data_IF_015448791068
#
_entry.id   IF_015448791068
#
_cell.length_a   1.000
_cell.length_b   1.000
_cell.length_c   1.000
_cell.angle_alpha   90.00
_cell.angle_beta   90.00
_cell.angle_gamma   90.00
#
_symmetry.space_group_name_H-M   'P 1'
#
loop_
_entity.id
_entity.type
_entity.pdbx_description
1 polymer ?
#
# COMPACT_ATOMS: atom_id res chain seq x y z
N UNK A 1 22.12 -83.96 -51.99
CA UNK A 1 20.69 -83.76 -51.90
C UNK A 1 20.51 -83.09 -50.85
N UNK A 2 20.24 -81.06 -51.49
CA UNK A 2 20.20 -80.66 -49.96
C UNK A 2 18.88 -79.72 -50.55
N UNK A 3 18.07 -79.67 -49.47
CA UNK A 3 16.56 -78.89 -49.19
C UNK A 3 17.31 -77.63 -48.61
N UNK A 4 16.66 -76.28 -49.24
CA UNK A 4 17.30 -75.02 -48.91
C UNK A 4 15.57 -74.82 -48.37
N UNK A 5 15.79 -74.57 -46.66
CA UNK A 5 13.82 -74.02 -46.49
C UNK A 5 14.15 -72.27 -46.43
N UNK A 6 13.08 -71.98 -46.69
CA UNK A 6 13.86 -70.60 -47.00
C UNK A 6 12.44 -69.86 -45.72
N UNK A 7 13.00 -68.86 -44.83
CA UNK A 7 12.63 -68.38 -43.70
C UNK A 7 12.13 -66.56 -44.38
N UNK A 8 10.74 -66.43 -43.83
CA UNK A 8 10.06 -65.18 -44.39
C UNK A 8 10.35 -64.75 -43.48
N UNK A 9 10.33 -63.16 -43.37
CA UNK A 9 10.61 -62.34 -41.88
C UNK A 9 9.23 -61.32 -41.80
N UNK A 10 8.42 -61.76 -40.84
CA UNK A 10 7.91 -61.19 -40.74
C UNK A 10 7.49 -59.42 -39.80
N UNK A 11 7.15 -58.75 -40.81
CA UNK A 11 7.39 -57.62 -40.28
C UNK A 11 6.21 -56.97 -38.85
N UNK A 12 7.02 -56.53 -37.97
CA UNK A 12 5.89 -55.62 -37.19
C UNK A 12 6.07 -54.40 -37.52
N UNK A 13 4.79 -53.77 -37.78
CA UNK A 13 4.67 -52.72 -37.64
C UNK A 13 4.11 -52.12 -36.57
N UNK A 14 5.06 -51.05 -35.65
CA UNK A 14 5.08 -50.49 -34.54
C UNK A 14 3.87 -49.12 -35.19
N UNK A 15 3.34 -49.24 -34.39
CA UNK A 15 2.05 -48.29 -34.23
C UNK A 15 2.46 -47.48 -33.49
N UNK A 16 2.77 -46.16 -33.69
CA UNK A 16 2.98 -45.29 -32.42
C UNK A 16 1.89 -44.44 -32.37
N UNK A 17 1.67 -44.42 -31.70
CA UNK A 17 0.37 -43.78 -31.23
C UNK A 17 0.78 -42.04 -30.41
N UNK A 18 1.24 -41.06 -31.35
CA UNK A 18 1.58 -39.40 -30.81
C UNK A 18 0.63 -39.18 -29.96
N UNK A 19 0.09 -39.25 -28.63
CA UNK A 19 -0.52 -38.42 -27.94
C UNK A 19 -0.16 -36.94 -28.09
N UNK A 20 -1.14 -36.37 -28.16
CA UNK A 20 -1.04 -34.71 -28.55
C UNK A 20 -1.36 -34.47 -27.29
N UNK A 21 -0.13 -34.10 -25.97
CA UNK A 21 -0.92 -33.34 -24.93
C UNK A 21 -1.08 -31.61 -25.68
N UNK A 22 -2.43 -31.57 -25.33
CA UNK A 22 -2.75 -29.68 -25.75
C UNK A 22 -1.91 -29.27 -24.56
N UNK A 23 -1.13 -28.49 -24.15
CA UNK A 23 -0.82 -27.77 -23.24
C UNK A 23 -1.56 -26.55 -23.71
N UNK A 24 -2.78 -26.35 -22.71
CA UNK A 24 -3.38 -25.02 -22.24
C UNK A 24 -2.39 -24.22 -22.21
N UNK A 25 -2.21 -23.15 -23.38
CA UNK A 25 -2.09 -22.07 -22.93
C UNK A 25 -2.47 -20.99 -22.06
N UNK A 26 -1.96 -21.03 -21.35
CA UNK A 26 -2.76 -19.87 -19.68
C UNK A 26 -3.18 -18.84 -20.48
N UNK A 27 -4.65 -18.90 -20.31
CA UNK A 27 -5.31 -17.33 -20.53
C UNK A 27 -5.04 -16.25 -19.74
N UNK A 28 -4.18 -15.47 -20.86
CA UNK A 28 -3.82 -14.34 -19.87
C UNK A 28 -5.23 -13.53 -19.51
N UNK A 29 -5.31 -13.41 -17.72
CA UNK A 29 -6.45 -12.65 -17.80
C UNK A 29 -6.12 -11.51 -17.55
N UNK A 30 -7.46 -10.48 -18.14
CA UNK A 30 -7.70 -8.97 -19.03
C UNK A 30 -7.85 -8.33 -17.94
N UNK A 31 -7.20 -7.60 -17.84
CA UNK A 31 -7.28 -6.31 -16.72
C UNK A 31 -9.06 -6.15 -16.32
N UNK A 32 -9.23 -6.32 -15.34
CA UNK A 32 -10.87 -6.19 -15.05
C UNK A 32 -11.14 -4.18 -15.48
N UNK A 33 -12.08 -4.19 -16.40
CA UNK A 33 -12.15 -3.20 -17.29
C UNK A 33 -12.66 -2.03 -15.68
N UNK A 34 -12.59 -0.46 -16.34
CA UNK A 34 -12.26 0.67 -15.44
C UNK A 34 -13.97 0.92 -15.73
N UNK A 35 -14.53 1.95 -15.22
CA UNK A 35 -15.24 2.77 -15.80
C UNK A 35 -15.16 4.34 -14.95
N UNK A 36 -16.02 5.40 -15.63
CA UNK A 36 -16.48 6.35 -14.71
C UNK A 36 -17.16 6.95 -14.39
N UNK A 37 -17.88 6.17 -13.67
CA UNK A 37 -19.39 6.22 -12.62
C UNK A 37 -19.51 5.04 -12.59
N UNK A 38 -20.27 5.19 -11.18
CA UNK A 38 -20.47 4.00 -10.64
C UNK A 38 -21.17 2.88 -10.67
N UNK A 39 -22.12 2.67 -11.95
CA UNK A 39 -23.07 2.04 -12.46
C UNK A 39 -22.84 0.56 -12.88
N UNK A 40 -21.57 0.43 -13.21
CA UNK A 40 -21.53 -1.10 -13.06
C UNK A 40 -20.27 -1.59 -12.43
N UNK A 41 -20.07 -0.85 -10.96
CA UNK A 41 -19.20 -1.49 -9.68
C UNK A 41 -19.52 -2.79 -9.63
N UNK A 42 -20.87 -3.09 -9.40
CA UNK A 42 -21.44 -4.82 -9.15
C UNK A 42 -20.97 -5.80 -9.72
N UNK A 43 -21.39 -5.64 -10.91
CA UNK A 43 -20.55 -6.46 -12.56
C UNK A 43 -18.95 -6.46 -12.87
N UNK A 44 -18.19 -5.08 -11.80
CA UNK A 44 -16.75 -5.48 -12.33
C UNK A 44 -16.44 -6.31 -10.82
N UNK A 45 -16.94 -6.23 -10.15
CA UNK A 45 -16.09 -6.87 -8.95
C UNK A 45 -16.27 -8.86 -8.89
N UNK A 46 -16.58 -9.50 -9.43
CA UNK A 46 -16.27 -10.38 -9.94
C UNK A 46 -15.40 -10.86 -11.08
N UNK A 47 -14.93 -9.59 -12.32
CA UNK A 47 -13.82 -9.55 -12.70
C UNK A 47 -12.37 -9.64 -11.77
N UNK A 48 -12.78 -8.44 -11.17
CA UNK A 48 -11.93 -7.98 -10.38
C UNK A 48 -11.58 -8.99 -8.80
N UNK A 49 -12.20 -9.99 -9.02
CA UNK A 49 -12.00 -11.05 -8.23
C UNK A 49 -11.20 -12.04 -8.82
N UNK A 50 -11.44 -12.33 -10.06
CA UNK A 50 -10.43 -13.36 -10.65
C UNK A 50 -9.25 -13.02 -11.31
N UNK A 51 -8.94 -11.71 -11.42
CA UNK A 51 -7.26 -10.91 -11.41
C UNK A 51 -7.09 -10.68 -10.04
N UNK A 52 -7.99 -10.31 -8.72
CA UNK A 52 -7.13 -10.30 -7.17
C UNK A 52 -7.00 -12.03 -7.38
N UNK A 53 -7.80 -13.48 -7.29
CA UNK A 53 -7.40 -14.76 -7.64
C UNK A 53 -5.91 -15.19 -7.96
N UNK A 54 -5.89 -14.79 -9.41
CA UNK A 54 -4.71 -14.69 -10.09
C UNK A 54 -3.27 -14.07 -9.31
N UNK A 55 -3.35 -13.02 -8.47
CA UNK A 55 -2.76 -12.32 -7.83
C UNK A 55 -2.31 -12.66 -6.27
N UNK A 56 -2.79 -14.13 -6.09
CA UNK A 56 -2.78 -14.57 -4.77
C UNK A 56 -3.54 -14.10 -3.60
N UNK A 57 -4.83 -13.46 -4.09
CA UNK A 57 -5.31 -13.10 -2.88
C UNK A 57 -6.14 -14.47 -2.52
N UNK A 58 -6.29 -14.62 -1.30
CA UNK A 58 -6.93 -15.72 -0.68
C UNK A 58 -8.86 -15.59 -0.48
N UNK A 59 -9.35 -16.62 -0.12
CA UNK A 59 -11.05 -16.64 0.25
C UNK A 59 -11.51 -15.63 0.83
N UNK A 60 -10.77 -15.21 1.69
CA UNK A 60 -11.18 -13.82 2.92
C UNK A 60 -10.87 -12.33 2.44
N UNK A 61 -10.37 -12.22 1.60
CA UNK A 61 -9.89 -10.97 0.60
C UNK A 61 -11.20 -11.13 -0.10
N UNK A 62 -11.37 -12.21 -0.98
CA UNK A 62 -12.31 -12.04 -2.40
C UNK A 62 -13.65 -11.90 -1.62
N UNK A 63 -13.92 -12.36 -0.67
CA UNK A 63 -15.09 -12.15 0.17
C UNK A 63 -15.48 -10.87 0.50
N UNK A 64 -14.44 -10.27 1.12
CA UNK A 64 -14.38 -8.35 1.52
C UNK A 64 -14.12 -7.51 -0.14
N UNK A 65 -13.73 -7.87 -1.26
CA UNK A 65 -13.82 -7.15 -2.51
C UNK A 65 -15.89 -7.42 -2.82
N UNK A 66 -15.96 -8.27 -2.55
CA UNK A 66 -17.73 -8.56 -2.89
C UNK A 66 -18.60 -8.43 -1.74
N UNK A 67 -18.10 -7.83 -0.74
CA UNK A 67 -19.20 -7.45 0.02
C UNK A 67 -19.08 -5.63 0.09
N UNK A 68 -17.95 -5.28 -0.35
CA UNK A 68 -17.52 -4.06 -0.89
C UNK A 68 -18.46 -2.96 -1.53
N UNK A 69 -18.57 -1.70 -1.47
CA UNK A 69 -19.82 -1.09 -2.22
C UNK A 69 -18.76 0.18 -2.46
N UNK A 70 -19.72 1.06 -3.47
CA UNK A 70 -19.32 1.70 -4.41
C UNK A 70 -19.57 3.18 -3.52
N UNK A 71 -18.14 3.67 -3.12
CA UNK A 71 -18.62 4.69 -2.42
C UNK A 71 -18.07 6.18 -2.95
N UNK A 72 -19.03 6.79 -3.24
CA UNK A 72 -19.21 8.27 -3.70
C UNK A 72 -18.54 9.60 -2.86
N UNK A 73 -18.49 9.25 -1.56
CA UNK A 73 -17.73 10.30 -0.74
C UNK A 73 -15.50 9.99 -1.24
N UNK A 74 -15.77 8.79 -1.65
CA UNK A 74 -14.29 8.27 -1.94
C UNK A 74 -13.58 9.29 -3.17
N UNK A 75 -15.04 9.42 -3.83
CA UNK A 75 -14.77 9.86 -5.32
C UNK A 75 -14.44 11.41 -4.91
N UNK A 76 -15.71 12.22 -4.16
CA UNK A 76 -15.65 13.13 -4.25
C UNK A 76 -14.44 13.84 -3.62
N UNK A 77 -13.76 13.31 -2.21
CA UNK A 77 -12.78 13.56 -1.90
C UNK A 77 -11.86 13.74 -2.64
N UNK A 78 -11.12 12.53 -3.55
CA UNK A 78 -10.48 12.04 -4.59
C UNK A 78 -10.25 13.13 -5.59
N UNK A 79 -11.28 14.23 -6.20
CA UNK A 79 -11.81 14.98 -7.03
C UNK A 79 -11.66 16.75 -6.50
N UNK A 80 -11.61 16.57 -5.32
CA UNK A 80 -11.79 18.19 -4.38
C UNK A 80 -10.12 18.61 -3.94
N UNK A 81 -9.17 17.89 -4.10
CA UNK A 81 -8.12 18.07 -3.48
C UNK A 81 -7.43 19.63 -3.88
N UNK A 82 -8.06 20.63 -2.78
CA UNK A 82 -7.61 22.02 -3.34
C UNK A 82 -6.46 22.67 -2.38
N UNK A 83 -6.14 21.44 -0.96
CA UNK A 83 -4.76 22.21 -0.28
C UNK A 83 -3.19 22.14 -0.81
N UNK A 84 -3.12 21.57 -1.93
CA UNK A 84 -1.95 21.46 -2.98
C UNK A 84 -1.33 22.70 -3.45
N UNK A 85 -2.43 23.39 -3.67
CA UNK A 85 -2.34 25.09 -4.22
C UNK A 85 -2.04 26.02 -3.00
N UNK A 86 -1.67 25.88 -1.93
CA UNK A 86 -1.09 26.80 -0.94
C UNK A 86 -0.04 27.18 -0.88
N UNK A 87 0.37 28.43 -0.59
CA UNK A 87 2.23 28.94 -0.34
C UNK A 87 2.63 28.14 0.78
N UNK A 88 3.60 27.29 1.20
CA UNK A 88 4.21 26.69 2.03
C UNK A 88 3.82 27.76 3.49
N UNK A 89 3.73 29.12 3.49
CA UNK A 89 3.10 29.13 5.09
C UNK A 89 1.86 28.84 5.44
N UNK A 90 1.00 29.64 3.92
CA UNK A 90 -0.67 28.97 4.18
C UNK A 90 -0.72 28.15 4.75
N UNK A 91 0.06 26.61 4.31
CA UNK A 91 0.04 25.46 4.75
C UNK A 91 0.32 24.88 5.91
N UNK A 92 1.30 25.51 5.88
CA UNK A 92 1.62 25.08 8.32
C UNK A 92 0.96 25.76 8.72
N UNK A 93 0.38 27.15 8.56
CA UNK A 93 -0.87 27.48 9.18
C UNK A 93 -2.11 26.99 9.16
N UNK A 94 -2.61 26.33 8.41
CA UNK A 94 -3.57 25.78 8.55
C UNK A 94 -3.77 23.81 8.54
N UNK A 95 -2.28 23.56 8.55
CA UNK A 95 -2.54 22.11 9.12
C UNK A 95 -1.65 22.67 10.83
N UNK A 96 -1.93 23.63 11.17
CA UNK A 96 -1.24 23.48 12.90
C UNK A 96 0.04 23.10 13.22
N UNK A 97 1.38 23.70 12.35
CA UNK A 97 2.37 23.26 12.19
C UNK A 97 3.11 23.36 13.48
N UNK A 98 2.89 24.63 14.24
CA UNK A 98 3.09 24.89 15.95
C UNK A 98 2.71 24.09 16.60
N UNK A 99 1.28 23.49 16.71
CA UNK A 99 1.00 22.61 17.67
C UNK A 99 1.18 21.20 17.06
N UNK A 100 1.44 20.74 15.91
CA UNK A 100 2.07 19.45 15.65
C UNK A 100 3.80 19.22 16.65
N UNK A 101 4.51 20.54 16.00
CA UNK A 101 5.65 20.85 16.71
C UNK A 101 5.82 21.04 18.30
N UNK A 102 5.02 21.55 18.95
CA UNK A 102 4.62 21.25 20.23
C UNK A 102 4.60 19.98 21.04
N UNK A 103 3.41 19.67 20.23
CA UNK A 103 3.16 18.42 20.88
C UNK A 103 4.19 17.09 20.24
N UNK A 104 4.86 16.73 19.57
CA UNK A 104 6.42 16.47 18.43
C UNK A 104 7.45 16.16 19.58
N UNK A 105 7.18 17.52 19.85
CA UNK A 105 8.59 17.48 20.97
C UNK A 105 8.34 16.50 22.34
N UNK A 106 7.13 17.03 22.94
CA UNK A 106 6.50 16.42 23.75
C UNK A 106 6.76 15.10 23.76
N UNK A 107 6.41 14.36 22.87
CA UNK A 107 6.14 12.78 22.31
C UNK A 107 7.71 12.40 22.17
N UNK A 108 8.35 13.17 21.62
CA UNK A 108 10.14 12.61 21.24
C UNK A 108 10.73 12.50 22.84
N UNK A 109 10.34 13.50 23.74
CA UNK A 109 10.43 13.05 25.29
C UNK A 109 9.61 12.09 25.74
N UNK A 110 8.74 11.76 25.98
CA UNK A 110 7.88 11.35 26.47
C UNK A 110 8.29 9.59 25.94
N UNK A 111 8.87 9.24 24.78
CA UNK A 111 8.62 7.83 24.27
C UNK A 111 10.42 7.85 23.43
N UNK A 112 11.13 8.54 24.38
CA UNK A 112 13.18 8.49 23.60
C UNK A 112 13.52 7.05 23.08
N UNK A 113 13.21 6.22 23.84
CA UNK A 113 13.81 4.99 23.51
C UNK A 113 13.20 4.29 22.22
N UNK A 114 11.99 4.59 22.09
CA UNK A 114 11.14 4.17 20.91
C UNK A 114 11.64 4.49 19.47
N UNK A 115 11.72 6.51 19.70
CA UNK A 115 12.61 7.16 18.62
C UNK A 115 13.81 7.04 18.60
N UNK A 116 14.95 6.50 19.61
CA UNK A 116 16.22 6.17 19.45
C UNK A 116 16.11 4.67 18.21
N UNK A 117 15.66 3.51 18.93
CA UNK A 117 15.44 2.31 18.34
C UNK A 117 15.51 2.59 16.84
N UNK A 118 13.92 3.50 16.11
CA UNK A 118 13.63 3.68 14.99
C UNK A 118 15.04 4.55 14.16
N UNK A 119 15.77 5.49 14.84
CA UNK A 119 16.69 6.29 14.02
C UNK A 119 18.28 5.44 13.96
N UNK A 120 18.11 4.20 15.46
CA UNK A 120 19.02 2.95 14.78
C UNK A 120 18.96 1.69 13.54
N UNK A 121 17.45 1.98 14.01
CA UNK A 121 17.04 0.80 12.55
C UNK A 121 17.39 1.01 11.56
N UNK A 122 16.78 2.14 10.86
CA UNK A 122 16.02 2.93 9.59
C UNK A 122 17.18 4.02 9.37
N UNK A 123 17.55 5.04 10.51
CA UNK A 123 18.77 6.25 10.09
C UNK A 123 17.38 7.09 9.58
N UNK A 124 16.41 7.25 10.38
CA UNK A 124 15.61 7.82 10.02
C UNK A 124 15.29 9.19 11.58
N UNK A 125 15.46 10.35 11.45
CA UNK A 125 15.67 11.37 12.44
C UNK A 125 13.84 10.99 13.12
N UNK A 126 13.93 11.30 14.33
CA UNK A 126 12.60 11.37 15.24
C UNK A 126 11.50 12.38 14.66
N UNK A 127 12.12 13.73 13.98
CA UNK A 127 11.37 14.42 13.89
C UNK A 127 11.09 14.53 12.69
N UNK A 128 11.07 13.80 11.82
CA UNK A 128 10.83 13.05 10.22
C UNK A 128 9.27 12.61 10.73
N UNK A 129 9.32 11.63 11.34
CA UNK A 129 8.35 10.07 11.36
C UNK A 129 7.37 11.01 12.66
N UNK A 130 7.90 11.59 13.22
CA UNK A 130 6.68 12.41 14.09
C UNK A 130 6.08 13.32 13.46
N UNK A 131 6.69 14.38 12.45
CA UNK A 131 6.00 15.21 11.99
C UNK A 131 4.86 14.94 10.56
N UNK A 132 5.08 13.29 10.16
CA UNK A 132 4.57 12.87 9.37
C UNK A 132 3.63 12.02 10.42
N UNK A 133 3.57 11.96 11.30
CA UNK A 133 2.61 11.53 12.78
C UNK A 133 1.28 12.25 12.31
N UNK A 134 2.11 13.58 12.82
CA UNK A 134 1.58 14.55 13.91
C UNK A 134 0.27 15.25 12.20
N UNK A 135 1.03 14.97 10.71
CA UNK A 135 0.22 15.61 9.73
C UNK A 135 -0.51 14.56 9.01
N UNK A 136 -0.31 13.59 9.63
CA UNK A 136 -1.56 12.88 8.55
C UNK A 136 -2.40 12.33 9.89
N UNK A 137 -2.34 12.12 11.00
CA UNK A 137 -3.77 12.00 11.96
C UNK A 137 -3.61 13.16 13.10
N UNK A 138 -2.96 13.95 13.31
CA UNK A 138 -3.05 14.27 14.53
C UNK A 138 -2.69 13.61 15.64
N UNK A 139 -1.57 12.59 15.28
CA UNK A 139 -0.94 11.79 16.61
C UNK A 139 -1.98 10.70 16.68
N UNK A 140 -3.12 10.34 15.80
CA UNK A 140 -3.88 9.27 15.64
C UNK A 140 -4.92 9.45 16.16
N UNK A 141 -5.52 10.94 16.63
CA UNK A 141 -6.93 11.06 16.60
C UNK A 141 -7.68 11.75 15.48
N UNK A 142 -7.64 11.09 14.33
CA UNK A 142 -8.41 10.94 12.80
C UNK A 142 -7.99 9.99 12.23
N UNK A 143 -7.99 8.79 12.36
CA UNK A 143 -7.46 8.11 11.46
C UNK A 143 -8.34 7.41 9.84
N UNK A 144 -9.67 8.02 10.13
CA UNK A 144 -10.71 8.46 9.45
C UNK A 144 -11.88 6.83 9.65
N UNK A 145 -12.51 7.22 8.84
CA UNK A 145 -14.09 6.39 9.27
C UNK A 145 -14.56 5.61 8.10
N UNK A 146 -13.94 5.63 7.23
CA UNK A 146 -14.74 5.23 5.17
C UNK A 146 -13.95 3.75 5.68
N UNK A 147 -14.72 2.78 5.00
CA UNK A 147 -14.55 1.22 4.73
C UNK A 147 -13.31 1.08 4.03
N UNK A 148 -11.87 0.46 4.12
CA UNK A 148 -10.96 0.67 3.68
C UNK A 148 -11.53 -0.01 2.41
N UNK A 149 -12.01 -1.54 2.13
CA UNK A 149 -11.74 -2.23 1.46
C UNK A 149 -12.88 -1.98 0.25
N UNK A 150 -13.81 -1.02 0.72
CA UNK A 150 -14.67 -0.25 -0.26
C UNK A 150 -14.11 0.99 -1.01
N UNK A 151 -13.52 1.72 0.00
CA UNK A 151 -12.55 2.72 -0.71
C UNK A 151 -11.71 2.47 -1.29
N UNK A 152 -10.78 1.94 -1.62
CA UNK A 152 -9.47 1.55 -2.49
C UNK A 152 -10.75 0.68 -3.80
N UNK A 153 -11.25 -0.28 -3.54
CA UNK A 153 -12.14 -0.74 -4.74
C UNK A 153 -12.54 0.45 -5.89
N UNK A 154 -13.23 1.33 -4.82
CA UNK A 154 -14.40 1.91 -5.56
C UNK A 154 -13.04 3.41 -6.52
N UNK A 155 -11.61 3.21 -5.97
CA UNK A 155 -10.68 3.95 -6.30
C UNK A 155 -9.73 3.10 -7.99
N UNK A 156 -9.93 1.81 -7.67
CA UNK A 156 -9.39 1.16 -8.45
C UNK A 156 -10.56 0.98 -9.50
N UNK A 157 -11.55 0.84 -9.53
CA UNK A 157 -12.58 1.09 -10.48
C UNK A 157 -12.71 2.16 -11.36
N UNK A 158 -12.55 3.45 -10.72
CA UNK A 158 -12.69 4.47 -11.44
C UNK A 158 -11.19 4.56 -12.01
N UNK A 159 -11.89 5.08 -13.59
CA UNK A 159 -10.14 4.99 -14.92
C UNK A 159 -9.35 6.26 -14.38
N UNK A 160 -9.81 7.16 -13.40
CA UNK A 160 -8.89 8.25 -13.27
C UNK A 160 -7.41 7.88 -12.56
N UNK A 161 -7.01 6.92 -11.99
CA UNK A 161 -6.28 5.93 -11.73
C UNK A 161 -6.33 4.84 -11.06
N UNK A 162 -7.29 3.94 -11.86
CA UNK A 162 -7.11 2.27 -11.65
C UNK A 162 -6.28 2.26 -11.45
N UNK A 163 -5.20 1.96 -12.82
CA UNK A 163 -4.05 1.69 -12.60
C UNK A 163 -2.49 1.69 -11.09
N UNK A 164 -3.07 2.91 -10.62
CA UNK A 164 -2.51 3.08 -9.07
C UNK A 164 -3.12 2.32 -8.23
N UNK A 165 -3.98 2.30 -8.32
CA UNK A 165 -4.91 2.27 -7.03
C UNK A 165 -5.06 0.49 -7.19
N UNK A 166 -5.07 -0.30 -8.45
CA UNK A 166 -5.02 -1.84 -8.54
C UNK A 166 -4.23 -2.73 -7.63
N UNK A 167 -2.60 -2.08 -7.63
CA UNK A 167 -1.81 -2.83 -6.80
C UNK A 167 -2.57 -2.58 -5.06
N UNK A 168 -2.29 -1.26 -4.81
CA UNK A 168 -3.39 -1.20 -3.42
C UNK A 168 -4.63 -1.84 -3.18
N UNK A 169 -5.49 -2.29 -4.31
CA UNK A 169 -6.24 -2.99 -3.79
C UNK A 169 -6.32 -4.57 -3.20
N UNK A 170 -5.17 -5.14 -4.32
CA UNK A 170 -4.49 -6.44 -3.99
C UNK A 170 -4.36 -6.40 -2.67
N UNK A 171 -3.32 -5.54 -1.97
CA UNK A 171 -2.52 -5.37 -1.21
C UNK A 171 -3.60 -5.28 0.42
N UNK A 172 -4.95 -4.44 0.36
CA UNK A 172 -6.19 -4.71 1.16
C UNK A 172 -6.36 -5.41 0.90
N UNK A 173 -6.60 -6.56 0.42
CA UNK A 173 -7.26 -7.91 0.04
C UNK A 173 -6.60 -8.79 0.62
N UNK A 174 -4.92 -8.76 0.31
CA UNK A 174 -4.05 -9.94 1.41
C UNK A 174 -4.13 -9.55 2.42
N UNK A 175 -4.22 -8.35 2.81
CA UNK A 175 -4.00 -7.89 4.73
C UNK A 175 -5.18 -8.41 5.24
N UNK A 176 -6.58 -8.18 4.42
CA UNK A 176 -7.73 -9.30 5.34
C UNK A 176 -7.05 -10.86 5.31
N UNK A 177 -6.71 -11.45 3.95
CA UNK A 177 -6.45 -12.70 4.44
C UNK A 177 -5.51 -13.32 5.78
N UNK A 178 -4.42 -12.08 5.61
CA UNK A 178 -3.41 -12.28 6.93
C UNK A 178 -3.99 -12.10 7.74
N UNK A 179 -5.02 -11.45 8.29
CA UNK A 179 -5.78 -11.43 9.41
C UNK A 179 -5.52 -9.54 10.01
N UNK A 180 -4.53 -9.14 8.93
CA UNK A 180 -3.53 -7.53 10.24
C UNK A 180 -4.97 -6.34 9.62
N UNK A 181 -6.14 -6.56 8.90
CA UNK A 181 -7.22 -5.67 9.37
C UNK A 181 -8.06 -6.99 8.48
N UNK A 182 -9.63 -6.47 8.88
CA UNK A 182 -11.04 -6.88 8.51
C UNK A 182 -11.82 -6.28 7.41
N UNK A 183 -12.58 -6.96 6.66
CA UNK A 183 -13.37 -6.61 5.81
C UNK A 183 -13.70 -5.31 6.07
N UNK A 184 -14.41 -5.28 7.79
CA UNK A 184 -15.23 -4.35 7.89
C UNK A 184 -14.11 -2.97 8.56
N UNK A 185 -12.57 -2.99 8.37
CA UNK A 185 -11.74 -2.04 8.76
C UNK A 185 -11.74 -0.45 8.39
N UNK A 186 -11.85 0.57 9.11
CA UNK A 186 -12.08 1.73 8.44
C UNK A 186 -10.51 2.49 8.47
N UNK A 187 -10.40 3.45 7.46
CA UNK A 187 -9.06 4.07 7.21
C UNK A 187 -9.92 5.92 6.52
N UNK A 188 -8.85 6.32 5.98
CA UNK A 188 -9.47 7.58 4.97
C UNK A 188 -10.05 7.60 4.21
N UNK A 189 -10.61 8.92 3.25
CA UNK A 189 -11.30 8.77 2.09
C UNK A 189 -11.16 7.73 1.10
N UNK A 190 -9.58 8.00 1.01
CA UNK A 190 -8.94 7.03 0.00
C UNK A 190 -8.47 5.53 0.60
N UNK A 191 -9.18 5.37 1.22
CA UNK A 191 -8.47 3.57 2.14
C UNK A 191 -7.07 3.67 2.63
N UNK A 192 -6.64 5.02 3.18
CA UNK A 192 -5.59 4.76 3.71
C UNK A 192 -5.39 4.23 5.16
N UNK A 193 -4.38 3.69 5.90
CA UNK A 193 -4.73 2.87 6.95
C UNK A 193 -4.05 3.23 8.57
N UNK A 194 -4.25 3.34 9.27
CA UNK A 194 -3.74 3.36 10.73
C UNK A 194 -3.26 5.21 11.33
N UNK A 195 -2.23 5.43 12.14
CA UNK A 195 -1.42 6.31 12.20
C UNK A 195 -0.71 7.54 11.42
N UNK A 196 -0.50 6.62 10.35
CA UNK A 196 0.41 7.62 9.62
C UNK A 196 -0.37 7.08 7.88
N UNK A 197 -0.66 6.68 8.08
CA UNK A 197 -1.88 6.60 6.75
C UNK A 197 -1.52 6.00 5.66
N UNK A 198 -0.95 5.12 5.18
CA UNK A 198 -0.30 4.05 4.48
C UNK A 198 -1.46 3.36 3.38
N UNK A 199 -0.90 3.33 2.41
CA UNK A 199 -1.84 2.92 1.29
C UNK A 199 -1.62 1.27 1.58
N UNK A 200 -2.75 0.39 1.38
CA UNK A 200 -2.64 -1.15 1.82
C UNK A 200 -1.80 -1.83 0.94
N UNK A 201 -1.58 -1.38 -0.14
CA UNK A 201 0.25 -2.09 -0.72
C UNK A 201 1.02 -1.71 -0.39
N UNK A 202 1.60 -0.85 -0.03
CA UNK A 202 2.65 -0.28 0.88
C UNK A 202 2.48 -0.71 2.69
N UNK A 203 1.59 -0.68 3.32
CA UNK A 203 1.26 -1.82 4.25
C UNK A 203 1.82 -2.67 3.97
N UNK A 204 1.22 -3.68 3.60
CA UNK A 204 1.65 -4.63 3.34
C UNK A 204 3.02 -5.00 2.68
N UNK A 205 3.70 -4.42 1.95
CA UNK A 205 5.06 -4.49 1.52
C UNK A 205 6.58 -3.73 2.40
N UNK A 206 5.65 -3.38 3.46
CA UNK A 206 6.51 -2.21 4.26
C UNK A 206 6.26 -2.34 5.97
N UNK A 207 5.10 -2.39 6.12
CA UNK A 207 4.80 -3.18 7.48
C UNK A 207 5.92 -3.97 8.62
N UNK A 208 5.91 -3.33 9.63
CA UNK A 208 6.57 -3.54 10.22
C UNK A 208 5.71 -3.89 12.00
N UNK A 209 5.76 -4.97 12.16
CA UNK A 209 5.66 -5.52 13.59
C UNK A 209 6.65 -5.30 14.54
N UNK A 210 6.26 -3.68 15.30
CA UNK A 210 7.39 -2.81 16.12
C UNK A 210 7.16 -3.09 17.62
N UNK A 211 5.96 -3.50 17.90
CA UNK A 211 5.85 -3.91 19.52
C UNK A 211 6.20 -5.25 19.55
N UNK A 212 6.18 -5.70 18.78
CA UNK A 212 6.90 -7.51 18.56
C UNK A 212 5.87 -8.14 19.37
N UNK A 213 4.83 -7.88 19.02
CA UNK A 213 3.61 -8.87 19.05
C UNK A 213 2.82 -9.73 18.16
N UNK A 214 3.65 -10.27 17.22
CA UNK A 214 3.50 -10.75 16.06
C UNK A 214 3.00 -10.76 15.09
N UNK A 215 1.95 -9.06 15.06
CA UNK A 215 1.01 -8.84 14.38
C UNK A 215 1.43 -7.66 13.82
N UNK A 216 1.26 -7.36 12.70
CA UNK A 216 1.92 -5.58 11.93
C UNK A 216 0.11 -5.06 12.18
N UNK A 217 0.38 -4.29 12.99
CA UNK A 217 -1.12 -3.50 13.21
C UNK A 217 -1.14 -1.90 13.28
N UNK A 218 -1.38 -1.31 11.91
CA UNK A 218 -1.10 0.29 11.77
C UNK A 218 -2.14 1.15 12.31
N UNK A 219 -3.02 0.56 13.33
CA UNK A 219 -4.18 1.24 14.57
C UNK A 219 -2.70 1.01 15.75
N UNK A 220 -1.72 0.25 15.78
CA UNK A 220 -1.03 0.62 16.70
C UNK A 220 0.18 1.74 16.22
N UNK A 221 0.73 2.83 17.22
CA UNK A 221 1.50 3.70 17.09
C UNK A 221 2.93 3.14 16.70
N UNK A 222 3.28 2.45 17.42
CA UNK A 222 4.95 1.84 17.17
C UNK A 222 4.86 0.93 15.99
N UNK A 223 3.71 0.25 15.88
CA UNK A 223 4.33 -0.77 14.04
C UNK A 223 4.05 0.86 13.06
N UNK A 224 2.77 1.81 13.35
CA UNK A 224 2.72 2.33 12.19
C UNK A 224 4.44 3.65 12.00
N UNK A 225 4.73 3.93 13.24
CA UNK A 225 6.09 4.61 13.37
C UNK A 225 7.38 4.10 12.77
N UNK A 226 7.47 2.66 12.98
CA UNK A 226 8.30 1.76 12.55
C UNK A 226 8.15 1.48 11.27
N UNK A 227 7.18 1.05 10.92
CA UNK A 227 6.49 1.11 9.36
C UNK A 227 6.92 2.20 8.49
N UNK A 228 6.59 3.23 8.74
CA UNK A 228 6.70 4.57 8.25
C UNK A 228 8.45 4.48 7.81
N UNK A 229 9.18 4.57 8.85
CA UNK A 229 11.10 4.54 9.02
C UNK A 229 11.78 3.86 8.19
N UNK A 230 11.02 2.25 7.87
CA UNK A 230 11.04 1.04 7.37
C UNK A 230 10.94 1.70 5.71
N UNK A 231 9.59 2.39 5.80
CA UNK A 231 9.22 2.57 3.98
C UNK A 231 10.07 3.62 3.27
N UNK A 232 10.51 4.51 4.37
CA UNK A 232 11.54 6.00 4.13
C UNK A 232 12.82 5.44 3.60
N UNK A 233 13.33 4.27 4.35
CA UNK A 233 14.86 3.48 4.53
C UNK A 233 14.76 2.51 2.89
N UNK A 234 13.72 2.47 2.98
CA UNK A 234 13.51 1.38 1.27
C UNK A 234 12.83 2.61 0.21
N UNK A 235 12.81 3.11 0.77
CA UNK A 235 12.63 4.45 -0.50
C UNK A 235 13.89 5.09 -0.92
N UNK A 236 14.93 4.84 -0.22
CA UNK A 236 16.33 5.52 -0.51
C UNK A 236 17.09 6.49 0.29
N UNK A 237 16.62 6.53 1.77
CA UNK A 237 16.56 7.22 3.17
C UNK A 237 17.98 7.06 3.39
N UNK A 238 19.13 7.86 3.28
CA UNK A 238 20.25 7.45 3.55
C UNK A 238 20.85 8.21 5.15
N UNK A 239 21.08 7.28 6.02
CA UNK A 239 20.92 7.62 7.25
C UNK A 239 22.76 8.75 7.57
N UNK A 240 22.20 9.57 8.28
CA UNK A 240 23.54 10.96 8.41
C UNK A 240 23.17 11.72 7.81
N UNK A 241 22.45 11.42 6.45
CA UNK A 241 22.44 12.51 5.24
C UNK A 241 21.10 13.62 5.84
N UNK A 242 21.05 14.89 5.51
CA UNK A 242 20.67 15.61 5.34
C UNK A 242 19.05 15.68 5.10
N UNK A 243 18.06 16.17 5.43
CA UNK A 243 16.63 16.38 4.87
C UNK A 243 16.18 17.73 4.71
N UNK A 244 16.91 18.57 4.31
CA UNK A 244 16.16 20.10 4.25
C UNK A 244 16.63 20.03 2.76
N UNK A 245 15.56 21.11 2.11
CA UNK A 245 15.30 21.60 1.01
C UNK A 245 16.77 21.50 0.62
N UNK A 246 16.98 20.85 -0.56
CA UNK A 246 18.59 20.68 -1.52
C UNK A 246 19.38 19.54 -0.90
N UNK A 247 19.07 18.91 0.49
CA UNK A 247 19.67 18.04 1.17
C UNK A 247 19.24 16.94 0.11
N UNK A 248 20.08 15.14 0.50
CA UNK A 248 19.84 13.75 -0.22
C UNK A 248 18.42 13.60 0.11
N UNK A 249 18.23 13.94 1.35
CA UNK A 249 16.78 12.49 1.87
C UNK A 249 15.57 13.66 1.63
N UNK A 250 15.63 14.92 1.15
CA UNK A 250 14.85 15.62 0.99
C UNK A 250 13.77 15.01 -0.11
N UNK A 251 14.13 14.68 -1.29
CA UNK A 251 13.65 13.71 -2.02
C UNK A 251 13.25 12.58 -1.67
N UNK A 252 13.31 11.94 -0.60
CA UNK A 252 13.00 10.75 -0.04
C UNK A 252 11.76 11.20 0.06
N UNK A 253 11.68 12.58 1.12
CA UNK A 253 10.30 12.76 1.12
C UNK A 253 9.15 12.62 0.65
N UNK A 254 8.88 12.67 -0.83
CA UNK A 254 8.51 12.98 -1.93
C UNK A 254 7.74 11.35 -1.98
N UNK A 255 8.90 10.31 -1.78
CA UNK A 255 7.76 9.42 -1.93
C UNK A 255 6.71 8.70 -1.19
N UNK A 256 6.80 9.25 0.68
CA UNK A 256 5.86 9.44 1.43
C UNK A 256 4.53 10.31 0.69
N UNK A 257 4.89 11.75 0.40
CA UNK A 257 3.66 12.22 -0.31
C UNK A 257 4.18 13.13 -1.52
N UNK A 258 3.81 13.44 -2.82
CA UNK A 258 4.54 13.70 -3.86
C UNK A 258 4.32 15.57 -3.83
N UNK A 259 3.26 15.72 -3.55
CA UNK A 259 3.12 17.29 -3.08
C UNK A 259 4.22 18.11 -2.26
N UNK A 260 4.96 19.21 -3.50
CA UNK A 260 5.98 19.56 -2.79
C UNK A 260 5.89 20.82 -1.59
N UNK A 261 4.96 20.79 -1.51
CA UNK A 261 4.26 21.98 -0.27
C UNK A 261 4.34 20.90 1.01
N UNK A 262 3.94 19.77 0.83
CA UNK A 262 4.17 18.99 1.83
C UNK A 262 5.52 18.11 2.10
N UNK A 263 5.97 18.03 1.37
CA UNK A 263 7.83 17.41 1.57
C UNK A 263 8.45 18.62 2.25
N UNK A 264 7.95 20.16 2.13
CA UNK A 264 9.03 21.24 2.69
C UNK A 264 8.27 21.36 4.13
N UNK A 265 7.02 20.91 4.34
CA UNK A 265 6.58 21.31 5.32
C UNK A 265 7.13 20.68 6.69
N UNK A 266 7.13 18.90 6.25
CA UNK A 266 7.49 17.65 6.80
C UNK A 266 8.61 17.97 7.35
N UNK A 267 9.96 18.71 6.11
CA UNK A 267 11.29 18.83 6.51
C UNK A 267 11.49 19.93 7.69
N UNK A 268 10.10 21.47 7.36
CA UNK A 268 10.76 22.25 8.30
C UNK A 268 10.29 21.89 9.72
N UNK A 269 9.27 21.19 9.85
CA UNK A 269 8.43 20.83 11.21
C UNK A 269 9.39 19.82 11.97
N UNK A 270 9.96 18.90 10.74
CA UNK A 270 10.90 17.96 11.50
C UNK A 270 11.90 17.86 12.33
N UNK A 271 12.74 19.50 11.74
CA UNK A 271 14.15 20.30 11.82
C UNK A 271 13.67 21.01 13.20
N UNK A 272 12.41 21.56 13.38
CA UNK A 272 12.10 22.37 14.58
C UNK A 272 12.15 21.00 15.89
N UNK A 273 11.49 19.73 15.56
CA UNK A 273 11.09 18.62 16.24
C UNK A 273 12.12 17.96 17.02
N UNK A 274 13.55 18.20 16.16
CA UNK A 274 14.45 17.49 16.69
C UNK A 274 15.49 18.42 17.34
N UNK A 275 15.50 19.45 17.28
CA UNK A 275 16.07 21.39 18.22
C UNK A 275 15.70 20.70 19.64
#
# INVERSE_FOLDING_TARGET
MSIRSAIVPIRFILLTILACTALGVPELATAAPCSKDGGQYESWKPLMAEEAAAAGVGKRGIAALRESTYSKATISADRNQKSFKYTIDKFLKVRGADAIVKQGRARKAKNAALYAQIEQSYGVPAGVVIAIHGMETGFGNFMGDTNVVSAIATLSYDCRRSGFFTPHLIGALKLVDQGSISASSVGAKHGELGHTQFLPGNALDYGVDGNGDGTVDLGNAVDALMSTANYLRAKGWSPGKGYQKGEPNFAVIKEWNAASVYQEAIAIMAAKIDR
#
